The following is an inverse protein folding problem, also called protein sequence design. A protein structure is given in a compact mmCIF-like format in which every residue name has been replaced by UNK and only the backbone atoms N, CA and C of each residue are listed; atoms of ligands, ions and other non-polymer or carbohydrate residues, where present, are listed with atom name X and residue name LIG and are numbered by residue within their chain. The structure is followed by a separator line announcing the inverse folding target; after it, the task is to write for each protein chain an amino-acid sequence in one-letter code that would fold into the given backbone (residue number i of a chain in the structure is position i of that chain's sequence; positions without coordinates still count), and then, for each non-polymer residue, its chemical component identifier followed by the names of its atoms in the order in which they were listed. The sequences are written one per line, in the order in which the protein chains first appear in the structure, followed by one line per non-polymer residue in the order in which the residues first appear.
data_IF_244866582784
#
_entry.id   IF_244866582784
#
_cell.length_a   1.000
_cell.length_b   1.000
_cell.length_c   1.000
_cell.angle_alpha   90.00
_cell.angle_beta   90.00
_cell.angle_gamma   90.00
#
_symmetry.space_group_name_H-M   'P 1'
#
loop_
_entity.id
_entity.type
_entity.pdbx_description
1 polymer ?
#
# COMPACT_ATOMS: atom_id res chain seq x y z
N UNK A 1 -4.35 22.34 -2.32
CA UNK A 1 -4.15 22.08 -0.57
C UNK A 1 -5.22 22.99 0.09
N UNK A 2 -5.83 23.88 -0.35
CA UNK A 2 -6.48 25.02 0.46
C UNK A 2 -7.91 24.14 1.36
N UNK A 3 -8.75 23.83 -0.06
CA UNK A 3 -9.63 23.11 0.26
C UNK A 3 -10.23 22.12 0.57
N UNK A 4 -8.82 21.20 0.95
CA UNK A 4 -9.02 20.27 1.73
C UNK A 4 -9.02 20.35 3.39
N UNK A 5 -8.02 21.15 3.48
CA UNK A 5 -7.71 21.39 4.74
C UNK A 5 -9.14 22.61 5.62
N UNK A 6 -10.07 23.00 4.45
CA UNK A 6 -11.25 23.63 5.13
C UNK A 6 -12.12 23.15 5.41
N UNK A 7 -12.31 21.52 4.45
CA UNK A 7 -13.76 21.24 4.78
C UNK A 7 -13.59 19.80 5.50
N UNK A 8 -12.13 18.85 6.00
CA UNK A 8 -11.92 18.05 7.05
C UNK A 8 -11.24 18.14 8.16
N UNK A 9 -11.57 17.44 9.16
CA UNK A 9 -11.28 17.52 10.36
C UNK A 9 -10.11 16.31 10.55
N UNK A 10 -8.52 17.46 10.18
CA UNK A 10 -7.72 16.34 10.42
C UNK A 10 -7.10 16.01 11.75
N UNK A 11 -6.86 14.91 12.26
CA UNK A 11 -6.66 14.06 13.51
C UNK A 11 -5.39 13.37 12.88
N UNK A 12 -4.10 13.21 13.73
CA UNK A 12 -3.04 12.12 13.15
C UNK A 12 -2.70 11.57 14.50
N UNK A 13 -2.52 10.25 14.17
CA UNK A 13 -1.78 9.62 15.30
C UNK A 13 -0.40 8.82 14.82
N UNK A 14 0.14 8.08 15.47
CA UNK A 14 1.37 7.38 15.12
C UNK A 14 1.74 6.51 16.04
N UNK A 15 1.84 5.26 14.76
CA UNK A 15 1.97 4.06 15.50
C UNK A 15 3.40 3.49 15.20
N UNK A 16 4.15 2.64 16.18
CA UNK A 16 5.52 2.20 15.81
C UNK A 16 5.41 0.78 15.37
N UNK A 17 5.87 0.42 14.34
CA UNK A 17 6.36 -0.77 13.85
C UNK A 17 7.63 -1.68 13.40
N UNK A 18 7.82 -2.98 14.00
CA UNK A 18 9.04 -3.27 13.81
C UNK A 18 9.01 -4.44 12.16
N UNK A 19 10.38 -3.80 11.91
CA UNK A 19 10.24 -4.73 10.62
C UNK A 19 10.93 -5.57 10.30
N UNK A 20 11.90 -6.26 11.33
CA UNK A 20 13.01 -6.88 11.33
C UNK A 20 12.50 -8.63 10.53
N UNK A 21 11.10 -8.60 10.72
CA UNK A 21 10.17 -10.27 10.13
C UNK A 21 10.38 -10.17 8.79
N UNK A 22 10.01 -8.61 8.00
CA UNK A 22 10.00 -7.80 6.67
C UNK A 22 11.31 -8.22 5.88
N UNK A 23 12.04 -7.43 6.51
CA UNK A 23 13.39 -7.77 6.45
C UNK A 23 14.72 -9.12 6.49
N UNK A 24 14.18 -9.86 7.21
CA UNK A 24 14.26 -11.37 6.78
C UNK A 24 13.69 -11.97 5.88
N UNK A 25 12.27 -11.57 5.58
CA UNK A 25 12.13 -12.83 4.04
C UNK A 25 12.63 -11.69 2.99
N UNK A 26 12.71 -10.33 2.83
CA UNK A 26 12.99 -9.59 1.86
C UNK A 26 14.64 -10.14 1.44
N UNK A 27 15.25 -10.36 2.49
CA UNK A 27 16.71 -10.63 2.08
C UNK A 27 16.64 -12.01 1.66
N UNK A 28 16.27 -12.78 1.99
CA UNK A 28 15.87 -14.04 0.95
C UNK A 28 15.12 -14.44 -0.23
N UNK A 29 14.48 -13.64 -0.99
CA UNK A 29 13.94 -13.06 -2.01
C UNK A 29 13.95 -12.26 -2.78
N UNK A 30 15.52 -11.26 -2.24
CA UNK A 30 15.80 -9.77 -3.26
C UNK A 30 16.52 -10.64 -4.23
N UNK A 31 17.37 -11.30 -4.04
CA UNK A 31 18.11 -12.09 -5.34
C UNK A 31 17.31 -12.81 -6.61
N UNK A 32 16.36 -13.70 -6.29
CA UNK A 32 15.74 -14.61 -7.53
C UNK A 32 14.68 -13.39 -7.82
N UNK A 33 14.36 -12.10 -6.96
CA UNK A 33 12.99 -11.55 -7.50
C UNK A 33 14.20 -10.26 -8.70
N UNK A 34 15.25 -9.98 -8.30
CA UNK A 34 15.97 -9.23 -9.45
C UNK A 34 16.46 -9.64 -10.52
N UNK A 35 16.42 -10.82 -10.56
CA UNK A 35 17.21 -12.31 -11.81
C UNK A 35 15.81 -12.17 -12.87
N UNK A 36 14.34 -12.00 -11.91
CA UNK A 36 13.33 -12.29 -12.52
C UNK A 36 12.45 -11.18 -12.98
N UNK A 37 12.80 -10.11 -12.31
CA UNK A 37 11.46 -8.96 -12.90
C UNK A 37 12.89 -7.84 -13.03
N UNK A 38 13.86 -7.76 -13.02
CA UNK A 38 15.02 -6.64 -13.47
C UNK A 38 15.55 -5.77 -12.44
N UNK A 39 14.29 -5.57 -11.65
CA UNK A 39 14.78 -4.55 -9.92
C UNK A 39 14.49 -5.09 -8.90
N UNK A 40 15.17 -3.98 -8.06
CA UNK A 40 15.40 -4.46 -6.56
C UNK A 40 13.67 -4.54 -6.19
N UNK A 41 13.47 -5.17 -4.85
CA UNK A 41 12.65 -5.51 -4.24
C UNK A 41 12.59 -4.76 -3.00
N UNK A 42 11.98 -3.76 -2.83
CA UNK A 42 11.79 -2.64 -2.20
C UNK A 42 10.82 -3.39 -0.87
N UNK A 43 10.26 -2.00 0.12
CA UNK A 43 9.66 -2.33 1.31
C UNK A 43 7.93 -2.01 0.80
N UNK A 44 7.82 -1.15 -0.03
CA UNK A 44 6.34 -0.51 -0.46
C UNK A 44 5.68 -1.56 -0.84
N UNK A 45 5.67 -2.89 -1.59
CA UNK A 45 4.95 -3.91 -1.75
C UNK A 45 4.63 -4.44 -0.61
N UNK A 46 4.90 -4.81 0.58
CA UNK A 46 4.75 -5.09 1.83
C UNK A 46 3.67 -4.74 2.51
N UNK A 47 4.11 -3.42 2.66
CA UNK A 47 3.21 -1.74 3.01
C UNK A 47 2.22 -2.11 2.34
N UNK A 48 1.78 -2.00 0.76
CA UNK A 48 0.93 -1.55 0.31
C UNK A 48 -0.22 -3.09 0.49
N UNK A 49 0.39 -4.36 0.76
CA UNK A 49 -0.82 -5.30 0.73
C UNK A 49 -1.27 -5.25 1.95
N UNK A 50 -0.23 -4.62 3.26
CA UNK A 50 -0.65 -5.44 4.48
C UNK A 50 -1.76 -3.94 4.50
N UNK A 51 -2.16 -2.55 4.11
CA UNK A 51 -3.14 -2.12 3.71
C UNK A 51 -4.09 -2.32 3.21
N UNK A 52 -4.19 -2.94 2.02
CA UNK A 52 -5.09 -3.82 1.33
C UNK A 52 -5.92 -4.49 2.54
N UNK A 53 -5.29 -5.81 2.65
CA UNK A 53 -5.22 -6.05 3.65
C UNK A 53 -6.54 -5.52 5.09
N UNK A 54 -5.91 -5.16 5.73
CA UNK A 54 -6.80 -3.97 6.84
C UNK A 54 -7.62 -2.88 6.70
N UNK A 55 -7.47 -2.58 5.05
CA UNK A 55 -8.67 -1.76 4.61
C UNK A 55 -10.33 -2.69 4.02
N UNK A 56 -9.55 -4.38 4.23
CA UNK A 56 -10.89 -5.33 3.80
C UNK A 56 -11.51 -5.57 5.40
N UNK A 57 -10.65 -5.79 6.20
CA UNK A 57 -11.12 -5.88 8.04
C UNK A 57 -11.75 -4.37 8.35
N UNK A 58 -11.34 -3.10 7.87
CA UNK A 58 -11.86 -2.13 8.20
C UNK A 58 -12.23 -1.00 7.31
N UNK A 59 -13.73 -1.72 6.69
CA UNK A 59 -14.32 -1.29 5.68
C UNK A 59 -14.45 0.78 5.62
N UNK A 60 -14.73 0.92 6.90
CA UNK A 60 -15.39 2.54 7.30
C UNK A 60 -14.04 3.30 7.04
N UNK A 61 -13.06 3.00 6.90
CA UNK A 61 -11.66 3.96 6.61
C UNK A 61 -11.95 3.88 5.09
N UNK A 62 -12.53 3.08 4.36
CA UNK A 62 -12.24 3.55 2.48
C UNK A 62 -13.46 3.94 2.22
N UNK A 63 -13.71 5.13 3.03
CA UNK A 63 -15.36 5.88 2.94
C UNK A 63 -15.28 6.89 2.81
N UNK A 64 -16.38 7.70 1.76
CA UNK A 64 -16.62 9.03 1.55
C UNK A 64 -17.77 10.05 2.16
N UNK A 65 -17.60 11.35 2.26
CA UNK A 65 -18.59 11.44 2.84
C UNK A 65 -19.50 12.70 1.84
N UNK A 66 -20.47 12.42 1.20
CA UNK A 66 -21.28 13.08 -0.08
C UNK A 66 -22.62 13.69 0.41
N UNK A 67 -22.13 15.26 1.58
CA UNK A 67 -23.29 15.90 1.65
C UNK A 67 -23.15 15.89 3.13
N UNK A 68 -24.20 15.06 3.14
CA UNK A 68 -24.56 14.53 5.18
C UNK A 68 -24.77 12.59 5.04
N UNK A 69 -24.05 12.25 3.77
CA UNK A 69 -23.99 10.52 3.98
C UNK A 69 -22.54 10.02 3.52
N UNK A 70 -22.48 9.16 4.50
CA UNK A 70 -21.17 8.20 4.31
C UNK A 70 -21.64 6.81 3.03
N UNK A 71 -20.57 7.27 1.95
CA UNK A 71 -20.39 6.29 0.93
C UNK A 71 -19.39 5.07 1.27
N UNK A 72 -19.27 3.94 1.61
CA UNK A 72 -18.48 2.65 1.42
C UNK A 72 -18.38 2.70 0.33
N UNK A 73 -16.97 2.00 -0.38
CA UNK A 73 -16.35 1.63 -1.27
C UNK A 73 -15.97 0.40 -0.84
N UNK A 74 -16.42 -0.66 -2.09
CA UNK A 74 -15.91 -2.30 -1.80
C UNK A 74 -14.48 -2.08 -3.11
N UNK A 75 -13.96 -1.39 -3.62
CA UNK A 75 -12.88 -1.79 -4.22
C UNK A 75 -11.76 -0.53 -3.53
N UNK A 76 -10.68 -1.04 -3.90
CA UNK A 76 -9.37 -0.37 -2.74
C UNK A 76 -8.47 -0.20 -3.95
N UNK A 77 -8.25 1.40 -4.06
CA UNK A 77 -7.92 2.05 -4.85
C UNK A 77 -6.88 2.40 -4.10
N UNK A 78 -5.27 1.98 -3.79
CA UNK A 78 -4.03 2.46 -3.01
C UNK A 78 -3.32 3.65 -4.41
N UNK A 79 -3.59 4.92 -4.05
CA UNK A 79 -2.48 5.84 -5.08
C UNK A 79 -1.18 6.20 -4.19
N UNK A 80 0.18 5.91 -4.96
CA UNK A 80 1.35 6.30 -4.23
C UNK A 80 1.71 7.33 -4.47
N UNK A 81 2.17 8.22 -3.50
CA UNK A 81 3.11 9.40 -3.94
C UNK A 81 4.69 9.10 -4.75
N UNK A 82 4.60 9.50 -5.36
CA UNK A 82 6.40 9.41 -6.17
C UNK A 82 6.17 10.89 -6.30
N UNK A 83 7.52 11.47 -5.89
CA UNK A 83 8.25 12.76 -6.28
C UNK A 83 9.27 12.43 -7.43
N UNK A 84 8.98 13.10 -8.86
CA UNK A 84 9.76 13.19 -9.51
C UNK A 84 10.40 14.30 -9.86
N UNK A 85 11.95 14.40 -9.34
CA UNK A 85 12.84 16.13 -9.91
C UNK A 85 11.91 16.43 -11.07
N UNK A 86 11.32 16.05 -12.25
CA UNK A 86 10.85 16.82 -12.91
C UNK A 86 9.85 17.89 -13.07
N UNK A 87 10.61 18.86 -13.17
CA UNK A 87 9.79 20.10 -13.21
C UNK A 87 8.60 20.05 -14.11
N UNK A 88 7.08 20.20 -13.26
CA UNK A 88 5.79 20.11 -14.14
C UNK A 88 5.54 19.41 -14.75
N UNK A 89 4.83 18.07 -13.91
CA UNK A 89 3.38 18.10 -14.44
C UNK A 89 2.96 16.84 -12.80
N UNK A 90 1.72 18.08 -13.10
CA UNK A 90 0.38 16.73 -12.46
C UNK A 90 1.31 15.62 -11.36
N UNK A 91 0.78 15.29 -9.86
CA UNK A 91 0.93 14.60 -9.25
C UNK A 91 0.13 13.48 -9.79
N UNK A 92 0.83 12.32 -10.98
CA UNK A 92 0.17 11.18 -11.51
C UNK A 92 0.50 10.03 -10.27
N UNK A 93 -0.64 10.45 -9.90
CA UNK A 93 -1.78 9.30 -9.02
C UNK A 93 -1.25 7.98 -9.84
N UNK A 94 -0.36 6.97 -9.50
CA UNK A 94 -0.73 5.73 -10.65
C UNK A 94 -1.59 5.03 -10.13
N UNK A 95 -2.86 5.43 -10.30
CA UNK A 95 -3.59 3.99 -9.25
C UNK A 95 -3.44 2.73 -10.59
N UNK A 96 -2.50 1.88 -10.08
CA UNK A 96 -2.43 0.59 -10.31
C UNK A 96 -3.47 -0.26 -9.87
N UNK A 97 -4.60 -0.53 -10.56
CA UNK A 97 -5.30 -1.65 -10.43
C UNK A 97 -4.65 -2.96 -9.78
N UNK A 98 -4.68 -3.00 -8.65
CA UNK A 98 -3.47 -4.12 -7.76
C UNK A 98 -3.81 -5.55 -8.13
N UNK A 99 -4.56 -6.11 -9.45
CA UNK A 99 -5.72 -6.58 -9.69
C UNK A 99 -4.73 -7.90 -10.22
N UNK A 100 -4.03 -7.54 -11.33
CA UNK A 100 -3.48 -8.77 -12.15
C UNK A 100 -1.75 -9.61 -12.06
N UNK A 101 -0.84 -8.48 -12.54
CA UNK A 101 0.14 -8.81 -12.48
C UNK A 101 1.26 -8.84 -11.46
N UNK A 102 0.94 -7.90 -10.57
CA UNK A 102 1.83 -7.88 -9.08
C UNK A 102 1.16 -8.86 -8.64
N UNK A 103 0.02 -9.15 -7.99
CA UNK A 103 -0.06 -10.26 -7.77
C UNK A 103 -0.01 -11.64 -7.74
N UNK A 104 0.41 -11.89 -9.21
CA UNK A 104 0.85 -13.00 -9.85
C UNK A 104 1.57 -13.41 -9.49
N UNK A 105 2.73 -12.30 -9.63
CA UNK A 105 4.42 -12.20 -9.05
C UNK A 105 4.63 -12.89 -8.22
N UNK A 106 3.69 -11.94 -7.21
CA UNK A 106 4.17 -12.23 -5.45
C UNK A 106 3.00 -13.53 -5.16
N UNK A 107 2.36 -14.06 -5.81
CA UNK A 107 1.07 -15.05 -5.65
C UNK A 107 2.52 -16.67 -5.62
N UNK A 108 3.07 -16.50 -6.83
CA UNK A 108 3.83 -17.12 -7.72
C UNK A 108 5.26 -17.79 -7.02
N UNK A 109 5.97 -16.42 -6.30
CA UNK A 109 6.82 -16.83 -4.95
C UNK A 109 6.87 -17.11 -3.99
N UNK A 110 5.43 -17.57 -3.29
CA UNK A 110 4.86 -17.47 -2.07
C UNK A 110 5.74 -16.74 -1.36
N UNK A 111 5.92 -15.25 -1.23
CA UNK A 111 6.40 -14.52 -0.31
C UNK A 111 5.16 -14.29 0.79
N UNK A 112 4.27 -14.83 0.83
CA UNK A 112 3.21 -14.23 1.60
C UNK A 112 2.54 -15.40 2.56
N UNK A 113 3.17 -16.63 2.38
CA UNK A 113 3.42 -17.46 3.57
C UNK A 113 4.17 -17.79 4.45
N UNK A 114 5.32 -16.89 4.51
CA UNK A 114 6.75 -16.78 5.49
C UNK A 114 6.68 -15.17 6.56
N UNK A 115 5.49 -14.67 6.31
CA UNK A 115 5.31 -13.61 7.26
C UNK A 115 4.32 -14.32 8.46
N UNK A 116 4.81 -14.79 9.32
CA UNK A 116 4.05 -15.23 10.61
C UNK A 116 3.43 -14.08 11.18
N UNK A 117 2.34 -14.41 11.24
CA UNK A 117 1.19 -12.89 11.91
C UNK A 117 2.03 -12.98 13.33
N UNK A 118 2.37 -11.50 13.50
CA UNK A 118 2.43 -11.34 15.23
C UNK A 118 1.57 -11.75 16.09
N UNK A 119 1.97 -12.69 17.04
CA UNK A 119 1.24 -13.20 18.26
C UNK A 119 1.56 -11.61 18.74
N UNK A 120 0.53 -10.86 18.67
CA UNK A 120 0.13 -10.05 20.53
C UNK A 120 -1.24 -9.35 19.92
#
# INVERSE_FOLDING_TARGET
MIMSQAVSAHAFSVVEVDYANVDATRSEVKDQWKQSEGFTLTYLPFIARAIVDALAEYPNLNASIEADKLVVHNYVDLGIAVDLEFQVCSYQLCAVPMTSAFARSLAKYQILQLVPAPES
#
